data_IF_315613544223
#
_entry.id   IF_315613544223
#
_cell.length_a   1.000
_cell.length_b   1.000
_cell.length_c   1.000
_cell.angle_alpha   90.00
_cell.angle_beta   90.00
_cell.angle_gamma   90.00
#
_symmetry.space_group_name_H-M   'P 1'
#
loop_
_entity.id
_entity.type
_entity.pdbx_description
1 polymer ?
#
# COMPACT_ATOMS: atom_id res chain seq x y z
N UNK A 1 -22.87 -19.72 -1.33
CA UNK A 1 -23.99 -19.33 -1.34
C UNK A 1 -24.34 -18.28 -2.12
N UNK A 2 -25.70 -18.94 -2.78
CA UNK A 2 -26.27 -17.35 -3.89
C UNK A 2 -25.84 -16.41 -3.16
N UNK A 3 -25.32 -15.56 -4.07
CA UNK A 3 -25.61 -13.76 -3.76
C UNK A 3 -26.51 -13.27 -4.89
N UNK A 4 -27.61 -12.10 -4.92
CA UNK A 4 -28.12 -11.68 -6.13
C UNK A 4 -26.83 -11.50 -6.86
N UNK A 5 -27.16 -11.65 -8.23
CA UNK A 5 -26.56 -12.16 -9.97
C UNK A 5 -25.33 -12.67 -9.52
N UNK A 6 -24.64 -13.91 -8.54
CA UNK A 6 -23.38 -14.28 -8.54
C UNK A 6 -23.88 -15.03 -7.55
N UNK A 7 -22.90 -16.34 -8.00
CA UNK A 7 -22.56 -17.92 -7.11
C UNK A 7 -21.57 -17.45 -6.28
N UNK A 8 -21.35 -17.96 -5.23
CA UNK A 8 -19.54 -17.55 -4.28
C UNK A 8 -19.45 -19.15 -3.93
N UNK A 9 -18.39 -19.54 -4.11
CA UNK A 9 -17.74 -20.72 -3.94
C UNK A 9 -17.30 -20.80 -2.75
N UNK A 10 -16.88 -21.10 -1.65
CA UNK A 10 -16.56 -21.14 -0.47
C UNK A 10 -15.41 -22.33 -0.34
N UNK A 11 -14.38 -22.35 -0.52
CA UNK A 11 -13.45 -23.37 -0.66
C UNK A 11 -12.88 -23.25 0.74
N UNK A 12 -12.92 -24.50 1.57
CA UNK A 12 -12.00 -24.46 3.01
C UNK A 12 -11.29 -25.72 2.96
N UNK A 13 -9.86 -24.90 3.44
CA UNK A 13 -8.97 -26.16 3.07
C UNK A 13 -7.49 -25.45 4.83
N UNK A 14 -7.27 -26.92 4.95
CA UNK A 14 -5.86 -26.64 5.73
C UNK A 14 -4.53 -26.42 5.33
N UNK A 15 -3.96 -24.95 5.65
CA UNK A 15 -2.66 -24.93 5.31
C UNK A 15 -2.07 -25.64 6.36
N UNK A 16 -0.55 -26.26 6.14
CA UNK A 16 0.66 -26.20 7.31
C UNK A 16 0.98 -24.35 7.38
N UNK A 17 0.85 -23.61 8.49
CA UNK A 17 1.58 -22.72 9.12
C UNK A 17 2.95 -23.30 9.28
N UNK A 18 4.27 -22.84 8.06
CA UNK A 18 5.35 -22.54 8.36
C UNK A 18 5.52 -21.86 9.56
N UNK A 19 6.53 -22.43 10.39
CA UNK A 19 7.25 -21.75 11.67
C UNK A 19 7.64 -20.30 10.91
N UNK A 20 8.10 -19.45 11.70
CA UNK A 20 8.72 -18.22 11.14
C UNK A 20 9.91 -18.57 11.11
N UNK A 21 10.61 -18.01 9.98
CA UNK A 21 11.79 -18.72 9.76
C UNK A 21 13.26 -17.42 10.90
N UNK A 22 13.72 -17.91 10.98
CA UNK A 22 15.32 -17.17 12.46
C UNK A 22 15.37 -16.20 11.82
N UNK A 23 15.67 -15.15 12.30
CA UNK A 23 16.15 -13.64 11.74
C UNK A 23 17.48 -13.98 10.55
N UNK A 24 17.25 -13.38 9.85
CA UNK A 24 18.40 -13.43 9.23
C UNK A 24 19.15 -12.30 8.28
N UNK A 25 18.91 -11.10 9.19
CA UNK A 25 19.02 -9.61 8.58
C UNK A 25 18.77 -9.41 7.45
N UNK A 26 17.30 -9.49 6.60
CA UNK A 26 16.74 -9.86 5.56
C UNK A 26 15.57 -8.92 6.00
N UNK A 27 15.82 -7.94 5.52
CA UNK A 27 14.22 -6.98 5.97
C UNK A 27 13.55 -6.11 4.74
N UNK A 28 12.34 -6.02 4.50
CA UNK A 28 11.78 -4.96 3.70
C UNK A 28 11.09 -3.83 3.99
N UNK A 29 11.30 -2.75 4.08
CA UNK A 29 9.94 -2.02 4.69
C UNK A 29 8.85 -1.24 3.47
N UNK A 30 7.93 -1.52 3.70
CA UNK A 30 6.65 -0.85 2.77
C UNK A 30 5.79 0.11 3.32
N UNK A 31 5.91 1.12 2.42
CA UNK A 31 5.07 2.77 2.80
C UNK A 31 3.68 2.50 1.82
N UNK A 32 2.66 2.42 2.39
CA UNK A 32 1.01 2.21 1.35
C UNK A 32 0.59 3.60 1.18
N UNK A 33 -0.01 3.75 -0.39
CA UNK A 33 -0.47 4.93 -0.21
C UNK A 33 -1.24 4.53 -1.61
N UNK A 34 -1.58 6.13 -1.98
CA UNK A 34 -3.06 6.27 -2.81
C UNK A 34 -2.33 6.18 -4.29
N UNK A 35 -1.20 6.70 -4.81
CA UNK A 35 -0.26 6.78 -6.31
C UNK A 35 0.51 6.21 -6.30
N UNK A 36 1.30 5.05 -5.01
CA UNK A 36 2.05 4.35 -4.85
C UNK A 36 1.15 3.31 -4.13
N UNK A 37 0.56 2.68 -4.79
CA UNK A 37 0.11 1.35 -3.84
C UNK A 37 1.10 1.01 -2.68
N UNK A 38 2.20 0.28 -2.99
CA UNK A 38 3.11 0.19 -2.41
C UNK A 38 4.32 0.79 -2.54
N UNK A 39 5.66 1.57 -1.65
CA UNK A 39 6.49 1.56 -1.75
C UNK A 39 7.58 0.91 -1.34
N UNK A 40 8.32 0.17 -2.00
CA UNK A 40 9.28 -1.27 -1.20
C UNK A 40 10.62 -1.34 -1.13
N UNK A 41 11.55 -0.97 0.08
CA UNK A 41 12.55 -0.92 0.19
C UNK A 41 13.00 -2.21 1.12
N UNK A 42 14.36 -2.15 0.78
CA UNK A 42 15.31 -3.28 1.27
C UNK A 42 16.61 -2.86 2.16
N UNK A 43 17.19 -3.61 3.10
CA UNK A 43 18.70 -4.00 3.38
C UNK A 43 18.90 -4.40 2.76
N UNK A 44 19.27 -5.19 1.71
CA UNK A 44 20.42 -6.21 0.77
C UNK A 44 20.83 -6.03 -0.31
N UNK A 45 20.08 -5.24 -1.06
CA UNK A 45 20.44 -4.89 -2.26
C UNK A 45 19.77 -3.34 -2.71
N UNK A 46 20.90 -2.91 -4.15
CA UNK A 46 20.29 -1.92 -4.54
C UNK A 46 18.34 -1.43 -5.39
N UNK A 47 17.66 -2.57 -5.15
CA UNK A 47 16.44 -2.91 -6.02
C UNK A 47 15.22 -2.52 -4.88
N UNK A 48 14.93 -1.12 -5.04
CA UNK A 48 13.51 -0.89 -4.31
C UNK A 48 12.43 -0.55 -5.78
N UNK A 49 11.58 -0.96 -5.25
CA UNK A 49 10.25 -0.62 -6.54
C UNK A 49 8.99 -0.03 -5.80
N UNK A 50 8.32 0.37 -6.79
CA UNK A 50 6.96 1.25 -6.40
C UNK A 50 5.38 0.05 -7.46
N UNK A 51 4.66 -0.43 -6.63
CA UNK A 51 3.32 -0.75 -7.04
C UNK A 51 2.89 0.07 -7.56
N UNK A 52 2.57 0.34 -8.98
CA UNK A 52 1.39 1.59 -9.24
C UNK A 52 0.30 1.53 -8.79
N UNK A 53 -0.20 2.54 -7.88
CA UNK A 53 -1.46 2.74 -7.42
C UNK A 53 -2.84 3.23 -8.38
N UNK A 54 -1.86 4.04 -9.54
CA UNK A 54 -2.97 4.59 -10.35
C UNK A 54 -4.18 3.87 -11.41
N UNK A 55 -4.00 2.29 -11.46
CA UNK A 55 -5.06 1.82 -11.62
C UNK A 55 -6.13 1.27 -11.24
N UNK A 56 -5.85 1.61 -9.35
CA UNK A 56 -7.03 1.18 -8.76
C UNK A 56 -7.81 3.02 -8.60
N UNK A 57 -7.29 3.85 -8.72
CA UNK A 57 -7.90 5.35 -8.54
C UNK A 57 -8.78 5.57 -10.13
N UNK A 58 -7.97 4.80 -11.04
CA UNK A 58 -8.93 4.85 -12.44
C UNK A 58 -10.15 4.26 -12.37
N UNK A 59 -10.08 2.88 -11.96
CA UNK A 59 -11.63 2.27 -11.44
C UNK A 59 -12.50 2.64 -10.57
N UNK A 60 -11.90 3.60 -9.74
CA UNK A 60 -12.96 4.27 -8.36
C UNK A 60 -13.35 5.02 -9.56
N UNK A 61 -12.48 6.01 -9.83
CA UNK A 61 -13.15 7.52 -10.89
C UNK A 61 -13.64 6.90 -12.05
N UNK A 62 -13.94 5.66 -12.77
CA UNK A 62 -15.10 5.08 -13.35
C UNK A 62 -16.18 4.65 -12.72
N UNK A 63 -15.88 4.15 -11.86
CA UNK A 63 -16.97 4.10 -10.83
C UNK A 63 -17.88 5.42 -10.29
N UNK A 64 -17.09 6.08 -9.61
CA UNK A 64 -17.73 7.16 -9.15
C UNK A 64 -18.80 8.28 -9.94
N UNK A 65 -17.90 7.98 -11.67
CA UNK A 65 -18.89 8.43 -12.78
C UNK A 65 -20.07 7.96 -13.12
N UNK A 66 -19.77 6.33 -13.24
CA UNK A 66 -21.26 5.79 -13.64
C UNK A 66 -22.27 5.94 -12.19
N UNK A 67 -21.79 5.49 -11.11
CA UNK A 67 -22.84 5.48 -10.24
C UNK A 67 -23.64 6.33 -9.78
N UNK A 68 -22.95 8.17 -9.80
CA UNK A 68 -23.42 9.07 -9.94
C UNK A 68 -24.75 9.39 -10.71
N UNK A 69 -24.28 8.77 -12.13
CA UNK A 69 -25.05 9.08 -13.03
C UNK A 69 -26.64 8.22 -13.03
N UNK A 70 -26.00 6.94 -12.69
CA UNK A 70 -27.26 5.84 -12.56
C UNK A 70 -28.56 5.98 -11.39
N UNK A 71 -27.60 6.80 -9.91
CA UNK A 71 -28.38 7.07 -9.10
C UNK A 71 -29.63 8.38 -9.69
N UNK A 72 -29.35 9.38 -10.43
CA UNK A 72 -29.64 10.22 -11.00
C UNK A 72 -30.95 9.72 -11.70
N UNK A 73 -30.53 9.19 -12.55
CA UNK A 73 -31.80 8.25 -13.20
C UNK A 73 -32.61 7.21 -12.50
N UNK A 74 -32.18 6.92 -11.57
CA UNK A 74 -33.04 5.94 -10.86
C UNK A 74 -34.21 6.62 -9.92
N UNK A 75 -33.42 7.83 -9.52
CA UNK A 75 -34.49 8.55 -8.95
C UNK A 75 -35.48 9.59 -9.78
N UNK A 76 -34.87 9.91 -10.77
CA UNK A 76 -35.93 10.58 -12.10
C UNK A 76 -37.15 9.34 -12.63
N UNK A 77 -36.34 7.73 -12.46
CA UNK A 77 -37.60 7.37 -13.21
C UNK A 77 -38.37 6.43 -12.23
N UNK A 78 -38.29 6.31 -11.21
CA UNK A 78 -39.12 5.20 -10.10
C UNK A 78 -38.62 5.80 -8.60
N UNK A 79 -38.21 7.08 -8.32
CA UNK A 79 -38.01 7.70 -7.11
C UNK A 79 -37.10 6.72 -6.07
N UNK A 80 -35.99 5.52 -6.61
CA UNK A 80 -35.23 5.22 -6.18
C UNK A 80 -34.00 5.49 -6.12
N UNK A 81 -33.15 5.05 -5.28
CA UNK A 81 -31.55 5.15 -4.74
C UNK A 81 -31.18 3.97 -5.48
N UNK A 82 -31.35 2.88 -6.02
CA UNK A 82 -30.82 2.01 -6.12
C UNK A 82 -31.58 1.02 -7.47
N UNK A 83 -30.49 0.40 -8.44
CA UNK A 83 -30.63 0.12 -9.29
C UNK A 83 -29.84 -1.17 -9.73
N UNK A 84 -30.37 -2.77 -10.07
CA UNK A 84 -29.91 -3.85 -10.83
C UNK A 84 -28.49 -3.78 -11.41
N UNK A 85 -28.77 -2.64 -11.89
CA UNK A 85 -27.61 -2.14 -13.07
C UNK A 85 -25.92 -1.38 -11.99
N UNK A 86 -26.60 -0.41 -11.39
CA UNK A 86 -25.74 -0.04 -9.86
C UNK A 86 -25.07 -1.52 -9.21
N UNK A 87 -26.30 -1.77 -8.55
CA UNK A 87 -25.32 -3.41 -8.29
C UNK A 87 -24.41 -3.91 -8.89
N UNK A 88 -24.68 -4.47 -10.07
CA UNK A 88 -23.47 -5.06 -11.15
C UNK A 88 -22.51 -4.23 -10.98
N UNK A 89 -22.48 -3.02 -11.56
CA UNK A 89 -20.99 -1.49 -11.53
C UNK A 89 -20.32 -2.15 -10.20
N UNK A 90 -21.02 -2.12 -8.92
CA UNK A 90 -19.98 -2.47 -7.83
C UNK A 90 -19.42 -3.67 -7.59
N UNK A 91 -19.99 -4.58 -7.99
CA UNK A 91 -19.70 -6.21 -8.14
C UNK A 91 -18.17 -5.77 -8.74
N UNK A 92 -18.25 -5.20 -10.06
CA UNK A 92 -17.52 -5.58 -11.06
C UNK A 92 -15.90 -4.61 -10.70
N UNK A 93 -16.47 -3.42 -9.97
CA UNK A 93 -15.92 -2.66 -9.68
C UNK A 93 -14.79 -3.28 -8.45
N UNK A 94 -15.92 -3.96 -7.34
CA UNK A 94 -15.09 -5.23 -5.95
C UNK A 94 -14.37 -6.13 -6.63
N UNK A 95 -14.26 -6.46 -7.59
CA UNK A 95 -13.81 -7.94 -7.85
C UNK A 95 -12.33 -7.02 -8.99
N UNK A 96 -12.20 -6.01 -9.78
CA UNK A 96 -11.27 -5.01 -10.11
C UNK A 96 -10.22 -5.12 -9.30
N UNK A 97 -10.73 -4.66 -7.96
CA UNK A 97 -9.56 -3.79 -6.99
C UNK A 97 -8.93 -5.46 -6.22
N UNK A 98 -10.01 -5.74 -5.87
CA UNK A 98 -9.59 -7.76 -5.70
C UNK A 98 -8.39 -7.87 -6.15
N UNK A 99 -8.81 -8.31 -7.53
CA UNK A 99 -7.56 -9.11 -8.22
C UNK A 99 -6.45 -8.11 -8.33
N UNK A 100 -6.52 -6.63 -8.68
CA UNK A 100 -5.29 -5.92 -8.27
C UNK A 100 -4.53 -5.93 -7.00
N UNK A 101 -4.98 -6.08 -5.95
CA UNK A 101 -4.76 -6.32 -4.52
C UNK A 101 -4.08 -7.55 -4.78
N UNK A 102 -4.48 -8.50 -5.05
CA UNK A 102 -3.80 -9.85 -5.03
C UNK A 102 -2.74 -10.41 -6.00
N UNK A 103 -2.76 -9.43 -6.57
CA UNK A 103 -1.78 -9.32 -7.96
C UNK A 103 -0.30 -8.96 -7.07
N UNK A 104 -0.67 -7.26 -6.57
CA UNK A 104 0.24 -7.12 -5.50
C UNK A 104 0.96 -7.42 -4.06
N UNK A 105 0.06 -7.91 -3.76
CA UNK A 105 0.63 -8.91 -2.18
C UNK A 105 1.32 -10.09 -2.61
N UNK A 106 1.19 -10.82 -3.72
CA UNK A 106 1.62 -11.87 -4.38
C UNK A 106 2.91 -11.50 -5.24
N UNK A 107 3.44 -10.21 -5.76
CA UNK A 107 4.23 -9.76 -5.79
C UNK A 107 5.17 -9.48 -4.80
N UNK A 108 5.14 -9.08 -3.92
CA UNK A 108 5.82 -8.82 -3.15
C UNK A 108 6.15 -9.89 -1.82
N UNK A 109 5.53 -10.61 -1.87
CA UNK A 109 5.65 -11.91 -0.93
C UNK A 109 6.50 -12.82 -2.14
N UNK A 110 6.37 -12.98 -3.26
CA UNK A 110 7.79 -13.72 -4.28
C UNK A 110 8.99 -13.08 -4.18
N UNK A 111 8.92 -11.60 -4.56
CA UNK A 111 9.87 -10.72 -4.21
C UNK A 111 11.13 -11.00 -3.05
N UNK A 112 10.18 -11.00 -1.66
CA UNK A 112 10.55 -11.69 -0.32
C UNK A 112 11.29 -13.14 -0.50
N UNK A 113 10.66 -14.19 -1.28
CA UNK A 113 10.81 -15.24 -1.11
C UNK A 113 12.26 -15.61 -2.12
N UNK A 114 11.52 -15.34 -3.53
CA UNK A 114 13.58 -15.12 -4.12
C UNK A 114 14.48 -14.34 -3.63
N UNK A 115 14.39 -13.50 -2.96
CA UNK A 115 15.44 -12.84 -2.14
C UNK A 115 16.05 -13.05 -0.41
N UNK A 116 15.27 -14.22 -0.23
CA UNK A 116 15.52 -14.89 1.25
C UNK A 116 15.29 -13.98 2.30
N UNK A 117 14.07 -13.08 2.09
CA UNK A 117 13.56 -12.12 2.97
C UNK A 117 12.70 -12.62 3.95
N UNK A 118 12.78 -12.41 5.21
CA UNK A 118 12.30 -13.14 6.17
C UNK A 118 11.43 -12.34 7.24
N UNK A 119 12.03 -10.85 6.54
CA UNK A 119 10.66 -10.18 7.69
C UNK A 119 10.02 -8.68 6.24
N UNK A 120 9.19 -8.62 6.70
CA UNK A 120 7.99 -7.41 5.90
C UNK A 120 7.84 -6.57 6.95
N UNK A 121 8.34 -5.14 7.23
CA UNK A 121 7.71 -3.96 7.70
C UNK A 121 6.55 -3.62 7.46
N UNK A 122 5.40 -2.95 7.22
CA UNK A 122 4.52 -2.49 7.21
C UNK A 122 4.14 -0.74 7.95
N UNK A 123 4.51 0.06 7.23
CA UNK A 123 3.31 1.17 7.71
C UNK A 123 2.03 0.81 7.88
N UNK A 124 1.82 1.37 8.78
CA UNK A 124 -0.28 1.52 9.06
C UNK A 124 -0.23 2.41 10.06
N UNK A 125 -1.16 3.49 9.78
CA UNK A 125 -1.79 4.30 10.29
C UNK A 125 -3.39 4.14 10.70
N UNK A 126 -3.45 3.37 11.89
CA UNK A 126 -4.79 3.29 12.41
C UNK A 126 -5.89 4.72 11.99
N UNK A 127 -5.31 5.65 12.20
CA UNK A 127 -6.23 6.99 11.80
C UNK A 127 -6.25 7.26 10.09
N UNK A 128 -5.96 6.52 9.12
CA UNK A 128 -6.09 6.94 8.39
C UNK A 128 -7.34 7.23 7.64
N UNK A 129 -8.35 6.68 8.44
CA UNK A 129 -9.68 6.94 7.99
C UNK A 129 -10.78 8.08 8.44
N UNK A 130 -10.13 8.27 9.82
CA UNK A 130 -10.74 9.05 10.28
C UNK A 130 -10.08 11.12 10.13
N UNK A 131 -8.98 10.84 9.93
CA UNK A 131 -8.36 12.52 9.89
C UNK A 131 -7.94 13.14 8.55
N UNK A 132 -8.03 12.20 7.29
CA UNK A 132 -7.45 12.32 6.30
C UNK A 132 -7.89 13.77 6.00
N UNK A 133 -7.69 14.88 6.32
CA UNK A 133 -7.71 16.42 5.69
C UNK A 133 -6.81 16.76 4.44
N UNK A 134 -7.37 15.51 3.44
CA UNK A 134 -6.75 16.22 2.05
C UNK A 134 -7.51 16.58 1.00
N UNK A 135 -8.98 16.90 1.17
CA UNK A 135 -9.59 17.37 0.61
C UNK A 135 -10.42 16.49 0.14
N UNK A 136 -12.14 16.99 -0.57
CA UNK A 136 -13.04 16.33 -0.37
C UNK A 136 -13.13 14.89 -1.55
N UNK A 137 -12.26 15.78 -2.37
CA UNK A 137 -11.80 14.54 -3.88
C UNK A 137 -10.70 13.46 -3.43
N UNK A 138 -9.59 14.01 -2.55
CA UNK A 138 -8.55 13.05 -2.40
C UNK A 138 -9.15 12.07 -1.46
N UNK A 139 -10.11 12.56 -0.58
CA UNK A 139 -10.44 11.60 1.16
C UNK A 139 -11.66 10.66 0.14
N UNK A 140 -12.60 10.91 -0.98
CA UNK A 140 -13.22 9.69 -1.72
C UNK A 140 -12.36 9.02 -2.27
N UNK A 141 -11.36 9.22 -3.00
CA UNK A 141 -9.81 8.46 -3.42
C UNK A 141 -9.78 7.39 -2.22
N UNK A 142 -9.24 7.83 -1.34
CA UNK A 142 -8.36 7.27 -0.35
C UNK A 142 -9.05 6.37 0.67
N UNK A 143 -10.13 6.90 0.81
CA UNK A 143 -11.26 5.59 1.52
C UNK A 143 -12.22 4.66 0.70
N UNK A 144 -11.56 4.32 -0.48
CA UNK A 144 -12.37 3.65 -1.29
C UNK A 144 -11.09 2.25 -2.07
N UNK A 145 -9.98 2.85 -1.45
CA UNK A 145 -8.94 1.34 -1.85
C UNK A 145 -8.55 0.93 -0.20
N UNK A 146 -9.27 -0.74 0.04
CA UNK A 146 -8.81 -0.98 1.72
C UNK A 146 -7.56 -1.10 1.57
N UNK A 147 -7.06 -0.85 2.32
CA UNK A 147 -5.70 -0.84 2.94
C UNK A 147 -5.38 -2.14 4.09
N UNK A 148 -5.95 -2.20 4.92
CA UNK A 148 -6.32 -2.78 5.70
C UNK A 148 -6.55 -4.39 4.89
N UNK A 149 -7.26 -4.84 4.22
CA UNK A 149 -7.12 -5.86 3.35
C UNK A 149 -5.90 -6.18 2.71
N UNK A 150 -5.67 -4.95 2.08
CA UNK A 150 -4.26 -5.66 1.47
C UNK A 150 -3.09 -5.88 2.07
N UNK A 151 -3.21 -5.19 3.40
CA UNK A 151 -2.07 -5.96 4.61
C UNK A 151 -2.33 -7.08 5.00
N UNK A 152 -3.52 -7.83 5.34
CA UNK A 152 -3.95 -8.96 5.27
C UNK A 152 -3.89 -9.72 4.52
N UNK A 153 -3.87 -9.63 3.05
CA UNK A 153 -3.59 -10.24 1.71
C UNK A 153 -1.85 -10.61 1.99
N UNK A 154 -0.83 -9.38 2.10
CA UNK A 154 0.21 -9.99 2.35
C UNK A 154 0.40 -10.34 3.72
N UNK A 155 0.18 -10.91 4.88
CA UNK A 155 0.43 -11.57 5.83
C UNK A 155 0.01 -12.80 5.75
N UNK A 156 -1.10 -13.26 5.46
CA UNK A 156 -1.62 -14.40 4.87
C UNK A 156 -0.93 -15.19 4.14
N UNK A 157 -0.35 -14.22 2.59
CA UNK A 157 0.80 -15.53 2.03
C UNK A 157 1.90 -14.94 2.49
N UNK A 158 2.61 -14.11 3.07
CA UNK A 158 3.95 -14.31 3.80
C UNK A 158 3.77 -15.61 4.82
N UNK A 159 2.76 -15.97 5.42
CA UNK A 159 2.93 -16.58 6.39
C UNK A 159 2.83 -18.07 5.60
N UNK A 160 2.29 -18.58 4.26
CA UNK A 160 2.83 -19.04 3.45
C UNK A 160 4.21 -19.99 3.53
N UNK A 161 5.34 -18.84 3.72
CA UNK A 161 6.86 -19.07 3.50
C UNK A 161 7.32 -19.15 4.93
N UNK A 162 7.07 -18.89 5.64
CA UNK A 162 7.46 -18.32 7.20
C UNK A 162 8.05 -16.96 6.94
N UNK A 163 7.20 -15.92 6.41
CA UNK A 163 7.76 -14.49 6.54
C UNK A 163 7.27 -14.32 7.00
N UNK A 164 7.61 -13.34 7.99
CA UNK A 164 6.90 -12.79 9.66
C UNK A 164 6.43 -11.43 9.08
N UNK A 165 5.47 -10.50 9.44
CA UNK A 165 4.83 -9.12 8.77
C UNK A 165 4.48 -8.69 10.53
N UNK A 166 5.61 -7.31 10.66
CA UNK A 166 5.28 -6.96 11.25
C UNK A 166 4.65 -5.34 10.83
N UNK A 167 3.31 -4.68 11.62
CA UNK A 167 3.05 -3.51 10.94
C UNK A 167 3.63 -2.46 12.62
N UNK A 168 4.12 -1.41 11.77
CA UNK A 168 4.25 -0.05 12.29
C UNK A 168 3.99 1.28 12.37
N UNK A 169 3.88 2.27 13.35
CA UNK A 169 3.42 3.46 12.89
C UNK A 169 3.98 4.43 12.47
N UNK A 170 3.05 4.58 11.42
CA UNK A 170 4.04 6.12 10.40
C UNK A 170 4.28 7.60 11.00
N UNK A 171 3.77 7.57 11.94
CA UNK A 171 4.26 9.25 12.61
C UNK A 171 5.68 9.71 12.32
N UNK A 172 5.56 10.52 11.90
CA UNK A 172 6.75 11.03 11.53
C UNK A 172 8.12 10.73 10.47
N UNK A 173 7.42 9.51 9.46
CA UNK A 173 8.74 9.20 8.61
C UNK A 173 8.08 10.08 7.30
N UNK A 174 7.72 10.82 6.76
CA UNK A 174 7.28 11.57 5.78
C UNK A 174 7.79 12.67 5.62
N UNK A 175 8.67 13.43 6.76
CA UNK A 175 9.14 14.70 6.95
C UNK A 175 10.63 14.22 7.77
N UNK A 176 10.78 13.49 7.96
CA UNK A 176 12.61 12.93 8.26
C UNK A 176 13.67 12.17 7.42
N UNK A 177 14.54 12.50 7.42
CA UNK A 177 15.69 11.84 6.01
C UNK A 177 16.34 10.37 6.70
N UNK A 178 15.55 9.68 6.23
CA UNK A 178 16.65 8.35 6.02
C UNK A 178 18.26 8.59 5.41
N UNK A 179 18.58 9.38 4.54
CA UNK A 179 19.92 9.42 3.68
C UNK A 179 20.79 10.84 5.39
N UNK A 180 20.29 11.32 5.77
CA UNK A 180 20.75 12.00 7.21
C UNK A 180 20.58 11.03 8.34
N UNK A 181 20.45 10.04 8.38
CA UNK A 181 20.10 9.08 9.78
C UNK A 181 19.54 9.62 10.42
N UNK A 182 18.48 10.32 10.94
CA UNK A 182 17.84 10.75 11.53
C UNK A 182 16.87 9.97 11.73
N UNK A 183 16.28 10.12 12.69
CA UNK A 183 15.58 9.12 13.88
C UNK A 183 14.11 10.01 13.60
N UNK A 184 13.19 8.81 13.24
CA UNK A 184 11.58 9.06 12.60
C UNK A 184 11.14 9.35 14.09
N UNK A 185 11.14 10.74 14.62
CA UNK A 185 10.82 11.32 15.98
C UNK A 185 10.37 13.21 15.31
N UNK A 186 9.38 13.59 16.13
CA UNK A 186 8.52 14.75 15.85
C UNK A 186 9.72 15.92 15.80
N UNK A 187 11.09 16.02 16.66
CA UNK A 187 12.08 16.65 16.96
C UNK A 187 12.90 16.71 15.30
N UNK A 188 13.21 15.88 15.03
CA UNK A 188 13.48 15.72 13.19
C UNK A 188 12.47 16.11 12.33
N UNK A 189 11.50 16.02 12.88
CA UNK A 189 10.68 16.20 11.20
C UNK A 189 10.23 17.52 10.28
N UNK A 190 10.55 17.84 9.50
CA UNK A 190 10.59 19.17 8.85
C UNK A 190 9.74 18.87 7.16
N UNK A 191 8.94 19.06 7.89
CA UNK A 191 7.93 19.15 6.25
C UNK A 191 8.46 19.74 4.54
N UNK A 192 8.82 20.96 5.39
CA UNK A 192 9.53 22.01 3.72
C UNK A 192 10.48 21.40 3.03
N UNK A 193 11.01 19.82 3.51
CA UNK A 193 12.13 19.32 2.94
C UNK A 193 11.54 18.02 1.42
N UNK A 194 9.83 18.29 1.51
CA UNK A 194 9.26 17.78 0.30
C UNK A 194 9.10 18.75 -0.65
N UNK A 195 10.00 19.31 -1.77
CA UNK A 195 10.07 19.97 -2.49
C UNK A 195 9.48 19.79 -3.42
N UNK A 196 8.47 18.51 -3.81
CA UNK A 196 7.50 18.73 -4.51
C UNK A 196 6.89 17.30 -4.17
N UNK A 197 5.30 16.86 -4.44
CA UNK A 197 4.86 15.31 -4.29
C UNK A 197 6.45 14.73 -5.17
N UNK A 198 6.79 13.11 -4.06
CA UNK A 198 7.40 12.22 -5.23
C UNK A 198 8.74 12.61 -4.61
N UNK A 199 8.85 13.76 -4.19
CA UNK A 199 10.28 14.56 -4.16
C UNK A 199 10.74 14.72 -2.84
N UNK A 200 11.92 14.15 -1.83
CA UNK A 200 12.33 14.66 -0.89
C UNK A 200 13.61 15.32 -0.91
N UNK A 201 14.17 15.91 -0.40
CA UNK A 201 15.51 16.68 -0.13
C UNK A 201 16.04 16.69 1.40
N UNK A 202 17.51 15.84 1.33
CA UNK A 202 18.01 15.68 2.33
C UNK A 202 18.98 16.93 3.00
N UNK A 203 19.83 17.24 3.42
CA UNK A 203 20.28 18.23 4.59
C UNK A 203 21.68 18.13 3.82
N UNK A 204 21.82 17.61 3.12
CA UNK A 204 23.11 17.59 2.07
C UNK A 204 22.60 18.25 0.74
N UNK A 205 21.44 18.45 0.18
CA UNK A 205 21.20 18.32 -0.64
C UNK A 205 20.91 17.39 -1.86
N UNK A 206 20.78 15.80 -1.02
CA UNK A 206 20.49 14.59 -2.40
C UNK A 206 19.22 14.58 -2.36
N UNK A 207 18.81 14.29 -3.34
CA UNK A 207 17.19 14.21 -3.69
C UNK A 207 17.15 12.70 -3.85
N UNK A 208 15.84 12.12 -3.01
CA UNK A 208 15.78 10.69 -3.24
C UNK A 208 13.74 11.34 -3.45
N UNK A 209 13.30 9.92 -3.65
CA UNK A 209 12.24 9.53 -3.77
C UNK A 209 11.44 9.17 -2.55
N UNK A 210 10.50 10.71 -2.17
CA UNK A 210 9.49 10.81 -1.02
C UNK A 210 8.72 9.65 0.08
N UNK A 211 8.41 8.25 -1.05
CA UNK A 211 7.52 7.28 -0.62
C UNK A 211 8.69 6.78 0.01
N UNK A 212 9.48 6.33 -0.82
CA UNK A 212 10.57 5.68 -0.71
C UNK A 212 11.34 6.30 0.90
N UNK A 213 11.88 7.23 0.75
CA UNK A 213 12.25 7.56 2.16
C UNK A 213 11.17 7.29 3.19
N UNK A 214 10.02 7.37 3.12
CA UNK A 214 8.76 6.89 3.90
C UNK A 214 9.13 5.66 4.26
N UNK A 215 9.30 4.88 2.95
CA UNK A 215 9.25 2.98 3.28
C UNK A 215 10.96 2.64 4.01
N UNK A 216 12.20 3.60 3.62
CA UNK A 216 13.46 3.14 4.52
C UNK A 216 13.04 4.08 5.92
N UNK A 217 12.45 4.78 6.38
CA UNK A 217 11.83 5.33 7.61
C UNK A 217 11.05 4.06 8.88
N UNK A 218 10.35 4.04 7.89
CA UNK A 218 9.02 2.99 8.54
C UNK A 218 10.21 1.38 8.99
N UNK A 219 11.07 0.72 7.54
CA UNK A 219 11.68 0.22 8.34
C UNK A 219 13.04 0.24 9.30
N UNK A 220 13.50 1.24 9.30
CA UNK A 220 14.05 2.09 11.11
C UNK A 220 13.52 2.14 12.12
N UNK A 221 12.22 2.26 12.08
CA UNK A 221 11.71 2.10 13.61
C UNK A 221 12.06 1.33 14.04
N UNK A 222 12.00 -0.37 13.37
CA UNK A 222 11.87 -1.82 13.67
C UNK A 222 13.37 -2.06 13.75
N UNK A 223 13.84 -2.13 12.90
CA UNK A 223 15.42 -2.10 12.58
C UNK A 223 16.39 -1.17 12.52
N UNK A 224 17.89 -1.18 13.04
CA UNK A 224 18.66 -0.20 13.19
C UNK A 224 19.71 -0.19 12.13
N UNK A 225 18.77 0.35 10.78
CA UNK A 225 19.46 0.44 9.45
C UNK A 225 19.95 2.05 9.46
N UNK A 226 21.08 2.27 8.72
CA UNK A 226 21.55 3.42 8.08
C UNK A 226 21.82 3.37 6.91
N UNK A 227 21.75 4.54 6.50
CA UNK A 227 22.06 5.50 5.20
C UNK A 227 23.43 4.91 4.63
N UNK A 228 23.54 3.84 3.87
CA UNK A 228 24.41 3.89 3.08
C UNK A 228 25.19 3.91 1.80
N UNK A 229 25.77 4.47 0.58
CA UNK A 229 25.87 4.30 -0.88
C UNK A 229 25.41 3.50 -1.75
N UNK A 230 25.24 2.40 -1.04
CA UNK A 230 24.36 1.54 -1.55
C UNK A 230 22.73 1.53 -1.85
N UNK A 231 22.13 2.27 -0.58
CA UNK A 231 21.09 2.30 -0.82
C UNK A 231 20.43 3.48 -2.29
N UNK A 232 19.58 2.75 -2.55
CA UNK A 232 18.52 2.96 -3.86
C UNK A 232 17.66 4.64 -3.65
N UNK A 233 17.84 5.55 -4.50
CA UNK A 233 17.56 6.63 -4.51
C UNK A 233 15.96 6.67 -5.17
N UNK A 234 16.05 6.34 -6.42
CA UNK A 234 14.86 6.29 -7.19
C UNK A 234 14.28 4.35 -7.45
N UNK A 235 13.52 4.60 -7.10
CA UNK A 235 12.60 2.30 -7.33
C UNK A 235 12.16 2.62 -8.99
N UNK A 236 12.16 1.62 -9.05
CA UNK A 236 11.43 1.27 -9.93
C UNK A 236 10.11 0.77 -10.28
N UNK A 237 9.39 1.22 -11.07
CA UNK A 237 7.67 1.34 -10.67
C UNK A 237 7.29 0.08 -11.45
N UNK A 238 6.34 -0.35 -10.75
CA UNK A 238 5.73 -1.84 -11.47
C UNK A 238 4.64 -1.86 -11.52
N UNK A 239 4.19 -1.94 -13.12
CA UNK A 239 2.34 -2.08 -13.36
C UNK A 239 2.29 -3.77 -13.49
N UNK A 240 1.42 -3.75 -12.52
CA UNK A 240 0.74 -4.97 -12.63
C UNK A 240 -0.23 -5.10 -13.64
N UNK A 241 -0.48 -5.62 -14.69
CA UNK A 241 -1.40 -6.11 -15.34
C UNK A 241 -2.47 -6.42 -15.23
#
# INVERSE_FOLDING_TARGET
MPRRNRIVVEVVYTVAVLKEKPDNNRYIGIDIGVDNLATVCNNISDNAFIINGKPLKSINKYYNKKISHYREVAKRMNNNDYSLRMHKLTVKRNSKIEDYLHKASRYIVDYCRENNINTIVVGNNNEWKQHADMGRKNNQTFVQIPFTRFIDMIRYKAEEYGVAVIETEESYTSGTSFIDNEEPVKENYNKSRRVHRGLFRSNENKLINADLNGAYQILKKVFPIKWDIGCVLHPVVVNLG
#
